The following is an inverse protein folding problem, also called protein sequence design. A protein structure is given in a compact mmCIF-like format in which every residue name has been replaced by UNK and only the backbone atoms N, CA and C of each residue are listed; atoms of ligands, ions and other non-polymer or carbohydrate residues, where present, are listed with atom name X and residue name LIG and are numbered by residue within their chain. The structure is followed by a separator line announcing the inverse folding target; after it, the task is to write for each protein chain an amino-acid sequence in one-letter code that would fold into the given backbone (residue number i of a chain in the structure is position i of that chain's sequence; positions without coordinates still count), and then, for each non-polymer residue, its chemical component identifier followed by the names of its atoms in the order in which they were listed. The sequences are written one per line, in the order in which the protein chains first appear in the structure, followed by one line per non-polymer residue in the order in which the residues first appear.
data_IF_873396569257
#
_entry.id   IF_873396569257
#
_cell.length_a   1.000
_cell.length_b   1.000
_cell.length_c   1.000
_cell.angle_alpha   90.00
_cell.angle_beta   90.00
_cell.angle_gamma   90.00
#
_symmetry.space_group_name_H-M   'P 1'
#
loop_
_entity.id
_entity.type
_entity.pdbx_description
1 polymer ?
#
# COMPACT_ATOMS: atom_id res chain seq x y z
N UNK A 1 -19.88 -33.68 -27.29
CA UNK A 1 -20.42 -34.52 -28.44
C UNK A 1 -20.86 -36.21 -27.87
N UNK A 2 -21.61 -36.59 -28.65
CA UNK A 2 -22.19 -38.14 -27.78
C UNK A 2 -22.47 -39.18 -29.20
N UNK A 3 -21.64 -39.85 -29.04
CA UNK A 3 -21.53 -40.75 -30.23
C UNK A 3 -22.17 -42.47 -29.99
N UNK A 4 -22.62 -42.96 -30.86
CA UNK A 4 -23.54 -44.11 -30.29
C UNK A 4 -22.96 -44.71 -31.41
N UNK A 5 -21.71 -46.10 -30.86
CA UNK A 5 -21.17 -47.19 -31.60
C UNK A 5 -21.99 -48.26 -31.35
N UNK A 6 -22.67 -48.86 -32.34
CA UNK A 6 -23.55 -50.26 -32.44
C UNK A 6 -22.89 -51.31 -32.95
N UNK A 7 -22.81 -52.75 -32.71
CA UNK A 7 -22.09 -53.49 -33.58
C UNK A 7 -23.34 -54.78 -33.40
N UNK A 8 -23.59 -55.13 -34.81
CA UNK A 8 -24.55 -55.59 -35.06
C UNK A 8 -24.90 -56.98 -34.91
N UNK A 9 -25.27 -58.24 -34.50
CA UNK A 9 -25.13 -59.53 -34.24
C UNK A 9 -26.50 -60.19 -35.03
N UNK A 10 -26.62 -61.09 -36.18
CA UNK A 10 -27.57 -61.80 -36.18
C UNK A 10 -28.12 -63.06 -35.53
N UNK A 11 -29.69 -63.59 -35.58
CA UNK A 11 -29.85 -64.38 -34.81
C UNK A 11 -31.41 -64.55 -35.45
N UNK A 12 -30.98 -65.78 -36.41
CA UNK A 12 -32.22 -65.69 -37.23
C UNK A 12 -32.64 -64.62 -38.24
N UNK A 13 -33.66 -64.31 -38.37
CA UNK A 13 -34.52 -63.19 -39.13
C UNK A 13 -34.00 -61.92 -38.04
N UNK A 14 -33.62 -61.85 -37.08
CA UNK A 14 -33.64 -60.59 -36.00
C UNK A 14 -31.87 -60.29 -35.86
N UNK A 15 -31.90 -59.02 -35.84
CA UNK A 15 -30.66 -58.71 -35.70
C UNK A 15 -30.61 -58.05 -34.18
N UNK A 16 -29.69 -58.31 -33.54
CA UNK A 16 -29.57 -57.98 -32.19
C UNK A 16 -27.97 -56.72 -31.73
N UNK A 17 -28.51 -55.95 -31.08
CA UNK A 17 -26.84 -55.67 -30.45
C UNK A 17 -26.37 -55.85 -29.77
N UNK A 18 -24.87 -56.23 -29.93
CA UNK A 18 -24.13 -57.06 -29.51
C UNK A 18 -23.39 -56.34 -28.35
N UNK A 19 -23.52 -54.80 -28.65
CA UNK A 19 -23.00 -53.78 -27.81
C UNK A 19 -22.95 -52.77 -28.45
N UNK A 20 -23.22 -52.08 -27.13
CA UNK A 20 -23.37 -50.20 -27.67
C UNK A 20 -23.06 -49.38 -26.51
N UNK A 21 -21.70 -48.95 -27.25
CA UNK A 21 -20.77 -48.22 -26.32
C UNK A 21 -21.31 -46.65 -26.87
N UNK A 22 -21.53 -45.49 -25.71
CA UNK A 22 -21.71 -44.07 -25.87
C UNK A 22 -20.51 -43.73 -25.40
N UNK A 23 -20.24 -42.83 -26.52
CA UNK A 23 -18.90 -42.16 -26.09
C UNK A 23 -19.41 -40.89 -25.47
N UNK A 24 -18.95 -39.56 -24.33
CA UNK A 24 -19.40 -38.26 -24.03
C UNK A 24 -18.05 -37.36 -24.38
N UNK A 25 -17.82 -36.70 -25.00
CA UNK A 25 -16.66 -35.57 -24.59
C UNK A 25 -17.41 -34.63 -24.10
N UNK A 26 -16.41 -34.69 -22.76
CA UNK A 26 -16.58 -33.44 -22.03
C UNK A 26 -15.55 -32.60 -22.07
N UNK A 27 -15.52 -31.40 -21.54
CA UNK A 27 -14.40 -30.68 -21.42
C UNK A 27 -14.88 -30.07 -20.12
N UNK A 28 -14.14 -30.27 -19.02
CA UNK A 28 -14.75 -29.43 -17.82
C UNK A 28 -13.67 -27.72 -18.08
N UNK A 29 -14.64 -26.87 -17.24
CA UNK A 29 -14.02 -25.96 -16.83
C UNK A 29 -12.51 -26.23 -16.26
N UNK A 30 -11.71 -25.18 -16.56
CA UNK A 30 -10.33 -25.42 -15.76
C UNK A 30 -10.46 -25.83 -14.25
N UNK A 31 -9.54 -26.45 -13.40
CA UNK A 31 -9.11 -26.15 -12.38
C UNK A 31 -9.03 -24.57 -11.85
N UNK A 32 -8.97 -24.44 -10.53
CA UNK A 32 -8.86 -23.21 -9.58
C UNK A 32 -7.19 -23.42 -10.11
N UNK A 33 -6.53 -21.98 -10.23
CA UNK A 33 -5.10 -21.41 -9.90
C UNK A 33 -4.98 -21.86 -8.04
N UNK A 34 -3.51 -22.40 -8.47
CA UNK A 34 -2.84 -22.65 -7.10
C UNK A 34 -1.80 -21.60 -6.85
N UNK A 35 -1.08 -21.97 -5.87
CA UNK A 35 -0.02 -20.87 -5.22
C UNK A 35 -0.07 -19.40 -5.43
N UNK A 36 -1.60 -18.92 -4.84
CA UNK A 36 -1.55 -17.48 -4.95
C UNK A 36 -0.83 -16.70 -3.94
N UNK A 37 0.01 -15.74 -4.58
CA UNK A 37 0.70 -15.51 -2.95
C UNK A 37 0.42 -13.67 -3.80
N UNK A 38 0.59 -12.65 -2.69
CA UNK A 38 0.67 -11.36 -2.54
C UNK A 38 1.68 -10.81 -1.66
N UNK A 39 2.32 -9.54 -2.26
CA UNK A 39 3.36 -9.12 -1.66
C UNK A 39 3.18 -8.09 -0.41
N UNK A 40 3.40 -8.47 0.85
CA UNK A 40 3.64 -7.85 1.62
C UNK A 40 4.42 -6.59 2.04
N UNK A 41 4.01 -5.23 1.34
CA UNK A 41 4.73 -3.88 1.98
C UNK A 41 6.29 -3.89 0.93
N UNK A 42 6.58 -4.66 0.21
CA UNK A 42 7.06 -4.25 -1.02
C UNK A 42 7.58 -3.59 -1.85
N UNK A 43 6.17 -3.36 -2.24
CA UNK A 43 5.94 -2.25 -3.17
C UNK A 43 4.98 -0.84 -2.46
N UNK A 44 5.52 0.43 -2.53
CA UNK A 44 4.74 1.81 -2.31
C UNK A 44 3.75 1.67 -2.72
N UNK A 45 3.64 1.38 -4.16
CA UNK A 45 2.05 1.73 -5.05
C UNK A 45 1.92 0.79 -5.82
N UNK A 46 1.76 -0.34 -5.04
CA UNK A 46 1.25 -1.73 -5.76
C UNK A 46 1.29 -2.56 -4.85
N UNK A 47 0.31 -3.91 -4.71
CA UNK A 47 0.46 -5.37 -4.54
C UNK A 47 0.81 -5.70 -5.91
N UNK A 48 1.95 -6.87 -5.64
CA UNK A 48 1.94 -7.81 -6.84
C UNK A 48 1.35 -8.94 -6.26
N UNK A 49 0.63 -10.09 -7.37
CA UNK A 49 -0.24 -11.33 -7.13
C UNK A 49 0.09 -12.08 -8.12
N UNK A 50 0.89 -13.47 -7.84
CA UNK A 50 1.12 -14.11 -8.37
C UNK A 50 0.30 -15.31 -8.16
N UNK A 51 0.51 -15.84 -9.23
CA UNK A 51 -0.26 -18.03 -9.05
C UNK A 51 0.22 -19.07 -9.97
N UNK A 52 0.19 -19.93 -9.74
CA UNK A 52 0.34 -21.00 -10.81
C UNK A 52 -0.89 -21.16 -11.82
N UNK A 53 -0.81 -21.02 -12.95
CA UNK A 53 -1.90 -21.43 -13.99
C UNK A 53 -2.50 -22.60 -14.22
N UNK A 54 -3.70 -22.88 -14.27
CA UNK A 54 -4.66 -24.03 -14.79
C UNK A 54 -4.11 -23.99 -15.71
N UNK A 55 -4.26 -25.64 -16.16
CA UNK A 55 -4.38 -26.20 -17.50
C UNK A 55 -5.51 -26.18 -17.85
N UNK A 56 -5.38 -25.32 -19.38
CA UNK A 56 -6.60 -25.18 -20.34
C UNK A 56 -6.92 -23.86 -19.93
N UNK A 57 -6.85 -23.07 -19.06
CA UNK A 57 -7.42 -21.50 -19.01
C UNK A 57 -6.73 -20.79 -19.94
N UNK A 58 -8.04 -19.78 -20.51
CA UNK A 58 -7.02 -19.03 -21.24
C UNK A 58 -6.96 -17.48 -20.81
N UNK A 59 -7.86 -17.00 -19.43
CA UNK A 59 -8.03 -15.68 -18.83
C UNK A 59 -8.24 -15.93 -17.55
N UNK A 60 -7.84 -15.30 -16.33
CA UNK A 60 -7.66 -15.26 -15.09
C UNK A 60 -8.51 -13.69 -14.64
N UNK A 61 -8.82 -13.76 -13.76
CA UNK A 61 -9.60 -12.86 -12.93
C UNK A 61 -9.29 -12.88 -11.29
N UNK A 62 -8.21 -11.75 -11.07
CA UNK A 62 -8.07 -11.84 -9.30
C UNK A 62 -9.35 -10.61 -9.09
N UNK A 63 -9.22 -11.13 -7.50
CA UNK A 63 -10.27 -10.34 -6.36
C UNK A 63 -9.74 -9.71 -5.55
N UNK A 64 -10.41 -8.64 -5.00
CA UNK A 64 -9.44 -8.11 -3.67
C UNK A 64 -10.79 -7.99 -3.09
N UNK A 65 -10.97 -8.29 -1.50
CA UNK A 65 -12.05 -9.05 -0.76
C UNK A 65 -12.85 -9.08 -1.74
N UNK A 66 -13.40 -9.70 -2.18
CA UNK A 66 -14.32 -10.80 -2.57
C UNK A 66 -15.18 -9.68 -4.09
N UNK A 67 -14.54 -8.77 -4.20
CA UNK A 67 -14.33 -8.03 -5.63
C UNK A 67 -13.80 -8.05 -6.87
N UNK A 68 -14.15 -8.13 -8.04
CA UNK A 68 -13.20 -8.50 -8.86
C UNK A 68 -12.56 -7.53 -9.30
N UNK A 69 -11.42 -7.28 -9.73
CA UNK A 69 -10.62 -6.38 -10.58
C UNK A 69 -10.44 -6.45 -11.93
N UNK A 70 -11.38 -7.45 -12.94
CA UNK A 70 -11.78 -7.52 -14.13
C UNK A 70 -11.29 -8.99 -14.95
N UNK A 71 -11.23 -9.24 -15.99
CA UNK A 71 -10.75 -10.32 -16.56
C UNK A 71 -9.17 -9.95 -17.33
N UNK A 72 -8.39 -10.80 -17.18
CA UNK A 72 -7.42 -10.53 -17.47
C UNK A 72 -6.79 -11.55 -18.95
N UNK A 73 -5.87 -11.63 -20.08
CA UNK A 73 -5.45 -12.58 -20.64
C UNK A 73 -4.64 -14.14 -19.73
N UNK A 74 -4.50 -14.96 -20.81
CA UNK A 74 -3.33 -15.88 -20.26
C UNK A 74 -2.04 -15.23 -19.62
N UNK A 75 -1.97 -14.70 -18.13
CA UNK A 75 -1.31 -14.27 -17.52
C UNK A 75 -1.05 -14.97 -15.94
N UNK A 76 0.44 -14.86 -15.14
CA UNK A 76 0.24 -15.29 -13.87
C UNK A 76 0.66 -14.47 -12.69
N UNK A 77 0.33 -13.15 -13.25
CA UNK A 77 0.76 -11.81 -12.17
C UNK A 77 -0.17 -11.01 -12.58
N UNK A 78 -0.42 -10.14 -11.39
CA UNK A 78 -1.18 -8.78 -11.68
C UNK A 78 -0.54 -7.70 -11.15
N UNK A 79 -0.58 -6.74 -11.33
CA UNK A 79 0.12 -5.72 -10.08
C UNK A 79 -1.33 -4.33 -10.07
N UNK A 80 -1.70 -4.88 -8.49
CA UNK A 80 -2.70 -4.01 -8.44
C UNK A 80 -2.47 -2.44 -7.83
N UNK A 81 -2.55 -1.68 -8.66
CA UNK A 81 -2.37 -0.34 -8.36
C UNK A 81 -3.75 0.39 -7.87
N UNK A 82 -4.87 -0.43 -7.53
CA UNK A 82 -5.81 0.50 -6.85
C UNK A 82 -5.93 -0.21 -5.49
N UNK A 83 -5.26 -0.88 -4.97
CA UNK A 83 -5.07 -1.33 -3.13
C UNK A 83 -5.15 0.17 -2.65
N UNK A 84 -5.24 -0.01 -1.23
CA UNK A 84 -5.20 1.28 -0.40
C UNK A 84 -3.48 1.90 -0.16
N UNK A 85 -3.50 3.17 -0.65
CA UNK A 85 -2.29 3.71 -0.36
C UNK A 85 -1.39 3.99 1.73
N UNK A 86 -0.50 3.57 1.67
CA UNK A 86 -0.31 3.47 3.08
C UNK A 86 -0.56 5.20 3.40
N UNK A 87 0.06 5.44 4.67
CA UNK A 87 -0.57 6.54 5.06
C UNK A 87 0.67 7.05 5.99
N UNK A 88 0.60 8.62 6.28
CA UNK A 88 1.45 8.84 7.79
C UNK A 88 0.55 9.62 8.86
N UNK A 89 0.64 9.21 10.11
CA UNK A 89 0.25 9.75 11.00
C UNK A 89 1.15 10.43 11.65
N UNK A 90 0.38 12.22 11.38
CA UNK A 90 1.50 13.31 12.05
C UNK A 90 2.02 13.41 13.34
N UNK A 91 3.31 14.00 13.33
CA UNK A 91 4.06 14.38 15.19
C UNK A 91 3.01 15.20 15.48
N UNK A 92 3.22 15.30 16.82
CA UNK A 92 2.97 16.34 17.72
C UNK A 92 4.66 17.29 17.58
N UNK A 93 5.02 18.43 17.86
CA UNK A 93 5.91 19.33 17.93
C UNK A 93 5.82 20.22 19.02
N UNK A 94 7.26 20.05 19.34
CA UNK A 94 7.00 20.50 20.78
C UNK A 94 8.78 21.69 20.62
N UNK A 95 8.64 22.85 20.58
CA UNK A 95 9.51 23.64 20.55
C UNK A 95 9.74 24.69 22.00
N UNK A 96 10.81 24.35 22.57
CA UNK A 96 11.49 24.89 23.98
C UNK A 96 10.89 26.66 23.79
N UNK A 97 10.63 27.23 24.99
CA UNK A 97 10.36 28.40 25.88
C UNK A 97 11.21 28.74 26.73
N UNK A 98 12.33 29.70 26.11
CA UNK A 98 12.77 30.30 26.90
C UNK A 98 14.04 29.93 27.57
N UNK A 99 14.37 28.83 27.43
CA UNK A 99 15.62 27.51 27.78
C UNK A 99 17.08 27.51 27.69
N UNK A 100 17.11 28.11 26.58
CA UNK A 100 18.80 28.68 26.05
C UNK A 100 18.74 29.87 24.82
N UNK A 101 19.65 30.60 25.08
CA UNK A 101 19.58 32.12 24.61
C UNK A 101 20.25 31.67 23.14
N UNK A 102 21.06 30.50 22.88
CA UNK A 102 21.45 30.32 21.56
C UNK A 102 20.67 29.83 20.37
N UNK A 103 19.37 28.89 21.01
CA UNK A 103 18.52 28.18 20.09
C UNK A 103 17.00 27.83 20.71
N UNK A 104 16.23 27.54 19.60
CA UNK A 104 14.92 26.62 20.29
C UNK A 104 15.26 25.13 19.66
N UNK A 105 14.95 24.38 20.95
CA UNK A 105 15.00 23.25 20.77
C UNK A 105 14.11 22.45 20.20
N UNK A 106 13.72 22.01 19.18
CA UNK A 106 13.00 21.25 18.45
C UNK A 106 12.95 19.52 18.82
N UNK A 107 11.58 19.15 18.87
CA UNK A 107 10.90 17.94 18.68
C UNK A 107 10.14 17.69 18.47
N UNK A 108 9.38 16.09 17.81
CA UNK A 108 9.02 15.15 16.79
C UNK A 108 8.58 14.15 17.54
N UNK A 109 6.99 14.20 18.06
CA UNK A 109 6.83 12.38 19.05
C UNK A 109 5.53 12.33 17.85
N UNK A 110 5.56 10.82 18.46
CA UNK A 110 4.40 10.05 18.13
C UNK A 110 4.28 10.04 16.51
N UNK A 111 4.79 10.45 15.80
CA UNK A 111 4.63 10.34 14.03
C UNK A 111 4.88 8.53 13.53
N UNK A 112 4.16 8.45 12.82
CA UNK A 112 4.28 7.32 12.16
C UNK A 112 3.83 6.85 10.67
N UNK A 113 4.46 5.68 10.27
CA UNK A 113 4.71 5.52 8.79
C UNK A 113 3.82 4.31 8.84
N UNK A 114 2.53 4.20 8.09
CA UNK A 114 1.87 3.22 8.17
C UNK A 114 1.50 2.58 6.75
N UNK A 115 1.69 1.45 6.57
CA UNK A 115 1.13 0.73 5.28
C UNK A 115 0.26 0.67 4.71
N UNK A 116 -0.24 0.61 3.12
CA UNK A 116 -1.76 0.70 3.29
C UNK A 116 -2.57 -0.66 3.77
N UNK A 117 -3.65 -0.57 3.74
CA UNK A 117 -4.84 -1.20 3.66
C UNK A 117 -4.35 -3.22 3.62
N UNK A 118 -4.46 -4.15 4.55
CA UNK A 118 -4.29 -5.21 3.84
C UNK A 118 -5.22 -5.44 3.05
N UNK A 119 -5.29 -6.30 2.09
CA UNK A 119 -5.96 -6.76 1.42
C UNK A 119 -6.33 -8.27 1.27
N UNK A 120 -7.62 -9.10 1.10
CA UNK A 120 -7.61 -10.33 0.84
C UNK A 120 -7.11 -10.84 -0.67
N UNK A 121 -6.49 -12.06 -1.64
CA UNK A 121 -6.78 -11.58 -2.70
C UNK A 121 -7.01 -13.06 -3.02
N UNK A 122 -8.11 -13.43 -4.20
CA UNK A 122 -8.16 -14.79 -5.26
C UNK A 122 -8.36 -14.83 -6.39
N UNK A 123 -7.97 -15.57 -7.49
CA UNK A 123 -7.80 -16.17 -8.39
C UNK A 123 -9.07 -16.61 -8.96
N UNK A 124 -9.78 -16.80 -10.30
CA UNK A 124 -10.15 -17.85 -10.95
C UNK A 124 -9.61 -17.65 -12.33
N UNK A 125 -9.96 -19.04 -13.15
CA UNK A 125 -9.26 -19.57 -14.07
C UNK A 125 -10.52 -19.61 -15.24
N UNK A 126 -9.98 -18.90 -16.30
CA UNK A 126 -11.49 -19.38 -17.34
C UNK A 126 -11.07 -19.98 -18.93
N UNK A 127 -11.98 -20.71 -19.16
CA UNK A 127 -11.53 -20.97 -20.49
C UNK A 127 -13.29 -21.30 -21.27
N UNK A 128 -13.09 -21.67 -22.48
CA UNK A 128 -14.23 -21.97 -23.46
C UNK A 128 -15.26 -22.97 -22.68
N UNK A 129 -15.07 -23.66 -21.92
CA UNK A 129 -15.66 -24.75 -20.83
C UNK A 129 -16.57 -24.15 -19.86
N UNK A 130 -15.99 -22.79 -18.99
CA UNK A 130 -16.60 -22.12 -18.37
C UNK A 130 -15.61 -21.28 -17.55
N UNK A 131 -16.02 -21.18 -16.08
CA UNK A 131 -15.46 -20.87 -14.94
C UNK A 131 -14.40 -21.70 -13.98
N UNK A 132 -13.78 -21.40 -13.13
CA UNK A 132 -13.35 -21.96 -12.03
C UNK A 132 -14.12 -21.84 -11.01
N UNK A 133 -13.70 -22.84 -10.40
CA UNK A 133 -13.80 -22.27 -8.63
C UNK A 133 -13.19 -21.62 -8.45
N UNK A 134 -13.07 -20.80 -7.02
CA UNK A 134 -11.84 -19.53 -6.37
C UNK A 134 -10.68 -20.76 -5.70
N UNK A 135 -9.49 -19.67 -6.48
CA UNK A 135 -8.31 -20.25 -5.50
C UNK A 135 -8.20 -20.57 -4.31
N UNK A 136 -7.36 -21.12 -3.32
CA UNK A 136 -6.81 -20.17 -2.32
C UNK A 136 -6.55 -19.09 -2.28
N UNK A 137 -6.78 -18.24 -1.11
CA UNK A 137 -6.48 -17.31 -0.42
C UNK A 137 -5.10 -16.55 -0.25
N UNK A 138 -4.53 -15.72 -0.56
CA UNK A 138 -3.19 -14.87 0.47
C UNK A 138 -3.87 -13.29 0.57
N UNK A 139 -2.92 -12.86 1.44
CA UNK A 139 -3.18 -11.33 1.93
C UNK A 139 -1.93 -10.31 1.90
N UNK A 140 -2.14 -9.43 1.18
CA UNK A 140 -1.21 -8.73 0.58
C UNK A 140 -1.38 -7.08 1.01
N UNK A 141 -0.48 -6.05 1.14
CA UNK A 141 -0.60 -4.64 0.90
C UNK A 141 0.83 -3.65 0.67
N UNK A 142 0.40 -2.41 0.52
CA UNK A 142 1.20 -1.78 -0.12
C UNK A 142 2.20 -1.01 1.06
N UNK A 143 3.50 -0.94 0.48
CA UNK A 143 4.68 -0.40 1.87
C UNK A 143 4.90 0.87 1.75
N UNK A 144 5.56 1.41 2.74
CA UNK A 144 6.01 2.67 2.82
C UNK A 144 7.21 3.05 3.33
N UNK A 145 7.79 4.03 2.22
CA UNK A 145 9.02 4.22 2.69
C UNK A 145 9.43 5.07 3.91
N UNK A 146 10.43 4.96 4.94
CA UNK A 146 11.19 5.82 5.58
C UNK A 146 10.60 7.21 5.60
N UNK A 147 10.29 7.73 6.91
CA UNK A 147 10.01 9.11 7.22
C UNK A 147 10.91 9.90 7.22
N UNK A 148 10.95 11.13 6.82
CA UNK A 148 12.02 12.28 6.33
C UNK A 148 11.37 13.44 6.85
N UNK A 149 12.38 14.14 7.30
CA UNK A 149 11.90 15.47 7.93
C UNK A 149 11.99 16.78 7.56
N UNK A 150 11.36 17.85 7.14
CA UNK A 150 11.88 19.49 7.26
C UNK A 150 10.66 19.73 7.72
N UNK A 151 11.47 21.04 9.01
CA UNK A 151 11.80 22.02 9.91
C UNK A 151 11.18 22.76 9.17
N UNK A 152 10.19 23.87 9.56
CA UNK A 152 9.11 25.20 9.00
C UNK A 152 9.34 26.16 10.28
N UNK A 153 9.88 27.06 10.08
CA UNK A 153 9.50 28.76 10.81
C UNK A 153 8.71 29.37 10.20
N UNK A 154 7.37 29.89 11.41
CA UNK A 154 6.94 31.40 10.80
C UNK A 154 7.91 32.77 10.54
N UNK A 155 7.15 33.36 9.44
CA UNK A 155 8.51 34.50 9.42
C UNK A 155 8.29 35.75 10.85
N UNK A 156 7.04 35.63 11.23
CA UNK A 156 6.99 36.24 12.23
C UNK A 156 6.40 35.60 14.10
N UNK A 157 5.88 36.36 14.98
CA UNK A 157 5.34 35.51 16.12
C UNK A 157 3.58 35.83 15.34
N UNK A 158 3.76 34.74 14.89
CA UNK A 158 2.45 34.32 13.73
C UNK A 158 1.69 33.05 13.39
N UNK A 159 1.43 32.22 13.73
CA UNK A 159 1.34 30.62 12.97
C UNK A 159 0.84 31.02 11.48
N UNK A 160 1.67 31.65 10.65
CA UNK A 160 1.52 32.12 9.22
C UNK A 160 3.26 32.20 8.53
N UNK A 161 2.97 32.10 7.33
CA UNK A 161 4.20 32.66 6.29
C UNK A 161 5.33 31.75 6.94
N UNK A 162 5.62 30.48 6.48
CA UNK A 162 5.93 29.76 6.73
C UNK A 162 7.57 29.14 5.87
N UNK A 163 8.65 29.50 6.62
CA UNK A 163 9.69 28.36 5.25
C UNK A 163 10.67 27.51 6.10
N UNK A 164 11.41 26.66 5.09
CA UNK A 164 12.07 25.76 5.54
C UNK A 164 13.20 25.97 6.31
N UNK A 165 13.47 25.54 7.28
CA UNK A 165 14.86 25.77 8.15
C UNK A 165 15.88 25.27 7.65
N UNK A 166 16.94 25.47 6.90
CA UNK A 166 18.05 24.96 6.05
C UNK A 166 18.50 23.71 7.02
N UNK A 167 19.02 22.96 7.19
CA UNK A 167 19.63 21.57 7.25
C UNK A 167 18.85 20.95 8.56
N UNK A 168 17.39 21.42 8.40
CA UNK A 168 16.68 20.64 9.74
C UNK A 168 15.76 19.37 9.32
N UNK A 169 16.26 18.60 9.21
CA UNK A 169 15.89 17.22 8.58
C UNK A 169 15.74 15.80 9.59
N UNK A 170 16.02 16.00 10.86
CA UNK A 170 15.84 15.04 11.77
C UNK A 170 14.87 15.53 12.63
N UNK A 171 14.17 14.48 13.28
CA UNK A 171 12.97 14.76 14.37
C UNK A 171 13.17 15.62 15.79
N UNK A 172 14.64 16.04 16.11
CA UNK A 172 14.99 16.52 17.08
C UNK A 172 16.16 17.57 16.18
N UNK A 173 16.21 18.59 16.02
CA UNK A 173 16.81 19.76 15.59
C UNK A 173 16.80 20.72 16.40
N UNK A 174 17.83 21.76 16.82
CA UNK A 174 18.49 22.77 17.45
C UNK A 174 18.07 24.08 16.22
N UNK A 175 17.39 25.33 16.25
CA UNK A 175 17.30 26.26 15.65
C UNK A 175 17.86 27.60 15.94
N UNK A 176 19.50 27.44 15.63
CA UNK A 176 20.40 28.54 15.71
C UNK A 176 19.71 29.63 14.64
N UNK A 177 18.84 29.66 14.10
CA UNK A 177 18.27 31.18 13.61
C UNK A 177 16.75 31.96 13.73
N UNK A 178 16.31 30.92 14.92
CA UNK A 178 15.80 31.86 15.70
C UNK A 178 15.99 33.46 16.44
N UNK A 179 14.94 34.37 16.48
CA UNK A 179 15.80 35.53 17.09
C UNK A 179 16.30 35.96 18.40
N UNK A 180 16.88 36.19 18.57
CA UNK A 180 18.23 36.47 19.85
C UNK A 180 17.22 37.02 20.76
N UNK A 181 16.06 38.01 20.46
CA UNK A 181 15.95 39.29 20.98
C UNK A 181 14.42 38.61 21.82
N UNK A 182 14.31 37.01 21.91
CA UNK A 182 13.28 36.41 22.73
C UNK A 182 12.03 36.55 22.09
N UNK A 183 12.05 36.77 20.70
CA UNK A 183 10.43 37.10 19.85
C UNK A 183 10.15 35.86 19.29
N UNK A 184 8.94 35.44 19.59
CA UNK A 184 7.65 33.75 19.26
C UNK A 184 8.33 33.43 18.44
N UNK A 185 8.07 32.59 17.41
CA UNK A 185 7.88 31.66 16.78
C UNK A 185 7.35 30.43 15.97
N UNK A 186 6.68 30.24 15.48
CA UNK A 186 5.87 29.07 14.81
C UNK A 186 6.67 28.04 14.11
N UNK A 187 6.63 26.95 14.93
CA UNK A 187 7.34 25.80 14.21
C UNK A 187 6.64 24.34 13.99
N UNK A 188 6.84 24.04 12.60
CA UNK A 188 5.95 22.60 12.45
C UNK A 188 6.95 21.62 11.43
N UNK A 189 6.98 20.67 11.51
CA UNK A 189 7.31 19.81 10.44
C UNK A 189 6.45 19.04 9.88
N UNK A 190 7.56 18.88 8.10
CA UNK A 190 6.73 18.47 7.07
C UNK A 190 7.34 17.43 7.36
N UNK A 191 6.27 16.07 7.12
CA UNK A 191 6.61 15.15 6.94
C UNK A 191 6.51 14.05 6.25
N UNK A 192 7.21 13.25 5.30
CA UNK A 192 7.32 12.96 3.92
C UNK A 192 7.43 10.97 4.26
N UNK A 193 7.28 10.50 3.28
CA UNK A 193 7.57 9.17 3.28
C UNK A 193 7.01 8.80 1.99
N UNK A 194 7.86 8.10 0.71
CA UNK A 194 7.87 7.22 -0.20
C UNK A 194 6.10 6.52 -0.55
N UNK A 195 5.06 6.88 -0.84
CA UNK A 195 4.23 5.98 -1.18
C UNK A 195 2.91 6.81 -0.43
N UNK A 196 3.18 7.71 0.54
CA UNK A 196 2.00 8.24 1.19
C UNK A 196 1.99 10.01 0.94
N UNK A 197 0.71 10.34 0.95
CA UNK A 197 0.60 11.93 0.92
C UNK A 197 1.92 12.43 2.60
N UNK A 198 2.30 13.81 1.97
CA UNK A 198 2.93 14.86 2.82
C UNK A 198 1.70 15.10 4.06
N UNK A 199 2.65 14.97 5.19
CA UNK A 199 1.86 15.30 6.37
C UNK A 199 2.65 16.92 7.22
N UNK A 200 1.56 17.64 7.85
CA UNK A 200 2.55 18.52 8.39
C UNK A 200 1.75 17.83 9.54
N UNK A 201 3.15 18.20 11.12
CA UNK A 201 2.66 18.17 12.17
C UNK A 201 1.67 19.09 13.19
N UNK A 202 1.92 18.81 13.98
CA UNK A 202 0.78 20.16 15.08
C UNK A 202 1.98 21.44 15.06
N UNK A 203 1.29 22.47 15.33
CA UNK A 203 2.04 23.43 15.14
C UNK A 203 2.39 23.79 17.06
N UNK A 204 3.81 24.30 17.40
CA UNK A 204 4.21 24.98 18.49
C UNK A 204 4.93 25.98 18.33
N UNK A 205 4.52 26.89 19.62
CA UNK A 205 5.52 28.28 19.61
C UNK A 205 6.49 28.07 20.24
N UNK A 206 7.63 28.64 19.98
CA UNK A 206 8.83 28.85 21.24
C UNK A 206 9.62 30.16 20.80
N UNK A 207 10.58 30.22 21.27
CA UNK A 207 11.57 31.19 21.51
C UNK A 207 12.82 31.39 22.44
N UNK A 208 14.14 31.75 22.09
CA UNK A 208 15.14 31.58 23.39
C UNK A 208 15.09 32.52 24.28
N UNK A 209 15.64 32.01 25.38
CA UNK A 209 16.37 32.99 26.10
C UNK A 209 16.61 34.23 26.23
N UNK A 210 16.19 35.16 26.55
CA UNK A 210 16.55 36.64 26.13
C UNK A 210 17.26 37.09 27.65
N UNK A 211 18.31 36.95 26.91
CA UNK A 211 19.61 37.61 28.44
C UNK A 211 19.70 39.18 28.08
N UNK A 212 19.67 39.55 29.03
CA UNK A 212 19.94 41.74 29.10
C UNK A 212 21.44 41.80 29.43
N UNK A 213 21.66 42.62 28.35
CA UNK A 213 23.22 42.71 28.35
C UNK A 213 23.25 43.22 29.42
N UNK A 214 24.69 42.47 29.87
CA UNK A 214 25.35 42.63 31.58
C UNK A 214 25.83 44.04 31.75
N UNK A 215 24.99 44.41 32.35
CA UNK A 215 25.01 46.61 33.17
C UNK A 215 26.32 45.83 34.25
N UNK A 216 28.05 46.03 33.44
CA UNK A 216 29.04 46.34 34.37
C UNK A 216 28.55 47.70 34.75
N UNK A 217 27.70 48.06 36.40
CA UNK A 217 28.18 48.80 37.42
C UNK A 217 29.46 49.22 37.35
N UNK A 218 30.47 49.58 37.00
CA UNK A 218 31.51 50.58 37.28
C UNK A 218 31.49 51.56 38.10
#
# INVERSE_FOLDING_TARGET
DCIIDSVAVAKGNTLYCSKVEIRVTYTPPPDPPTNVQATDGEHTDKVVITWTKSAGATEYQVYRDDTPLGWLGDVDTYDDTGADAPTITPGATAASDGTSPDYVSLSLSGQSANNGTTHTYKVRAKSAAGESEDSGTDTGHRGIGALTYQWQRSAADSDTNYSNISGATTESYDDIGAPFDGSGRYYRCVENATGASQQISAVDRGYRAWEPPDIDVG
#
